data_IF_813869717062
#
_entry.id   IF_813869717062
#
_cell.length_a   1.000
_cell.length_b   1.000
_cell.length_c   1.000
_cell.angle_alpha   90.00
_cell.angle_beta   90.00
_cell.angle_gamma   90.00
#
_symmetry.space_group_name_H-M   'P 1'
#
loop_
_entity.id
_entity.type
_entity.pdbx_description
1 polymer ?
#
# COMPACT_ATOMS: atom_id res chain seq x y z
N UNK A 1 6.91 7.77 -7.91
CA UNK A 1 5.59 6.93 -8.54
C UNK A 1 5.47 5.55 -7.20
N UNK A 2 4.28 6.17 -6.35
CA UNK A 2 4.13 5.00 -5.27
C UNK A 2 2.83 4.30 -6.28
N UNK A 3 3.25 2.49 -6.02
CA UNK A 3 2.92 1.08 -5.92
C UNK A 3 2.73 0.41 -4.89
N UNK A 4 1.23 0.29 -4.19
CA UNK A 4 0.59 -0.19 -3.02
C UNK A 4 0.10 -1.76 -3.86
N UNK A 5 0.89 -2.91 -2.67
CA UNK A 5 0.35 -4.15 -2.85
C UNK A 5 -0.10 -4.29 -1.72
N UNK A 6 -1.70 -5.16 -1.61
CA UNK A 6 -2.22 -5.39 -0.44
C UNK A 6 -2.61 -6.88 -0.65
N UNK A 7 -2.20 -7.63 0.51
CA UNK A 7 -2.47 -8.74 0.72
C UNK A 7 -3.53 -9.23 1.93
N UNK A 8 -4.08 -10.15 2.05
CA UNK A 8 -4.55 -10.71 2.95
C UNK A 8 -6.14 -9.67 3.25
N UNK A 9 -6.44 -8.78 1.96
CA UNK A 9 -7.21 -7.98 1.44
C UNK A 9 -8.26 -8.52 0.67
N UNK A 10 -9.60 -7.92 0.91
CA UNK A 10 -10.84 -8.54 -0.53
C UNK A 10 -10.48 -8.18 -1.32
N UNK A 11 -10.95 -8.24 -2.50
CA UNK A 11 -10.94 -6.87 -4.30
C UNK A 11 -12.43 -5.90 -3.68
N UNK A 12 -13.25 -6.22 -2.84
CA UNK A 12 -14.09 -5.39 -2.75
C UNK A 12 -13.96 -4.38 -1.66
N UNK A 13 -12.77 -4.67 -0.69
CA UNK A 13 -12.36 -3.91 0.49
C UNK A 13 -11.28 -2.86 -0.76
N UNK A 14 -10.25 -3.38 -1.53
CA UNK A 14 -9.57 -2.62 -2.36
C UNK A 14 -10.34 -1.79 -2.82
N UNK A 15 -11.21 -2.39 -4.07
CA UNK A 15 -12.46 -1.44 -5.11
C UNK A 15 -12.46 0.34 -3.91
N UNK A 16 -13.39 -0.11 -2.47
CA UNK A 16 -13.94 0.65 -1.70
C UNK A 16 -12.66 1.89 -1.35
N UNK A 17 -11.47 1.14 -1.49
CA UNK A 17 -10.69 2.09 -0.59
C UNK A 17 -9.67 2.52 -1.00
N UNK A 18 -9.37 2.14 -2.62
CA UNK A 18 -8.75 2.55 -3.58
C UNK A 18 -9.08 3.73 -3.91
N UNK A 19 -10.32 4.66 -4.32
CA UNK A 19 -10.33 6.14 -4.59
C UNK A 19 -9.98 7.27 -3.69
N UNK A 20 -10.56 6.58 -2.18
CA UNK A 20 -9.95 7.80 -1.14
C UNK A 20 -8.81 7.57 -0.60
N UNK A 21 -8.35 6.55 -0.73
CA UNK A 21 -6.38 6.43 -0.28
C UNK A 21 -6.14 7.06 -1.30
N UNK A 22 -6.22 7.00 -2.65
CA UNK A 22 -5.51 7.72 -3.59
C UNK A 22 -5.47 9.20 -3.38
N UNK A 23 -6.52 9.79 -3.60
CA UNK A 23 -6.70 11.06 -3.02
C UNK A 23 -6.13 11.60 -2.28
N UNK A 24 -6.17 11.14 -0.65
CA UNK A 24 -5.29 11.49 0.41
C UNK A 24 -3.42 11.05 -0.08
N UNK A 25 -3.02 10.33 -0.55
CA UNK A 25 -1.72 9.83 -0.80
C UNK A 25 -1.28 11.21 -2.16
N UNK A 26 -1.75 11.98 -2.93
CA UNK A 26 -1.42 12.29 -3.78
C UNK A 26 -1.73 14.10 -2.69
N UNK A 27 -2.45 14.10 -1.92
CA UNK A 27 -2.21 15.49 -1.44
C UNK A 27 -1.03 15.45 -0.52
N UNK A 28 -0.28 14.23 -0.11
CA UNK A 28 0.33 13.75 0.45
C UNK A 28 1.48 14.69 0.18
N UNK A 29 1.75 13.73 -0.97
CA UNK A 29 3.01 13.63 -1.65
C UNK A 29 3.03 14.57 -2.71
N UNK A 30 2.25 15.03 -3.18
CA UNK A 30 2.20 16.57 -3.76
C UNK A 30 1.85 15.74 -5.82
N UNK A 31 2.36 14.10 -5.45
CA UNK A 31 2.14 13.58 -6.66
C UNK A 31 0.37 13.39 -7.70
N UNK A 32 1.08 12.89 -8.53
CA UNK A 32 -0.45 13.23 -9.67
C UNK A 32 -0.96 11.91 -9.40
N UNK A 33 -2.28 11.48 -9.65
CA UNK A 33 -2.90 10.39 -9.26
C UNK A 33 -2.47 9.20 -10.61
N UNK A 34 -1.99 9.54 -11.47
CA UNK A 34 -1.74 8.87 -12.63
C UNK A 34 -0.61 8.09 -12.60
N UNK A 35 0.11 8.26 -11.39
CA UNK A 35 1.60 7.69 -10.99
C UNK A 35 1.11 6.71 -9.98
N UNK A 36 0.18 7.05 -9.36
CA UNK A 36 -0.29 5.79 -8.41
C UNK A 36 -0.45 4.53 -8.78
N UNK A 37 -0.26 3.49 -8.18
CA UNK A 37 -0.54 2.09 -8.64
C UNK A 37 -0.93 1.56 -7.43
N UNK A 38 -2.07 0.46 -7.47
CA UNK A 38 -2.53 -0.51 -6.60
C UNK A 38 -2.69 -1.99 -7.18
N UNK A 39 -2.45 -2.64 -6.01
CA UNK A 39 -2.67 -3.80 -6.57
C UNK A 39 -2.97 -4.90 -5.61
N UNK A 40 -3.97 -6.03 -5.43
CA UNK A 40 -4.25 -6.84 -4.62
C UNK A 40 -3.13 -8.20 -4.81
N UNK A 41 -2.33 -8.60 -4.19
CA UNK A 41 -1.53 -9.66 -4.33
C UNK A 41 -3.08 -11.15 -3.93
N UNK A 42 -2.85 -12.17 -4.00
CA UNK A 42 -3.46 -12.80 -3.39
C UNK A 42 -2.46 -13.99 -3.10
N UNK A 43 -2.54 -14.68 -2.09
CA UNK A 43 -1.68 -15.11 -1.21
C UNK A 43 -2.40 -15.80 -0.01
N UNK A 44 -1.57 -16.94 -0.02
CA UNK A 44 -2.36 -18.34 0.69
C UNK A 44 -1.10 -18.44 2.29
N UNK A 45 -1.83 -17.77 3.59
CA UNK A 45 -1.31 -17.39 4.62
C UNK A 45 -1.14 -18.98 5.25
N UNK A 46 -0.12 -19.29 5.87
CA UNK A 46 0.28 -20.90 6.60
C UNK A 46 0.25 -20.20 7.96
N UNK A 47 -0.29 -21.06 9.12
CA UNK A 47 0.27 -21.09 10.39
C UNK A 47 0.39 -23.11 10.79
N UNK A 48 1.34 -23.29 11.26
CA UNK A 48 1.54 -24.75 11.91
C UNK A 48 1.04 -25.54 11.20
N UNK A 49 1.26 -25.45 9.79
CA UNK A 49 1.00 -26.65 8.46
C UNK A 49 -0.39 -26.11 7.96
N UNK A 50 -1.32 -25.17 8.59
CA UNK A 50 -1.91 -24.98 7.81
C UNK A 50 -2.66 -23.63 7.51
N UNK A 51 -3.63 -23.19 6.29
CA UNK A 51 -3.89 -22.13 5.95
C UNK A 51 -5.13 -21.59 7.07
N UNK A 52 -4.80 -19.85 7.10
CA UNK A 52 -5.28 -19.53 7.97
C UNK A 52 -5.52 -17.90 7.14
N UNK A 53 -6.10 -16.83 7.75
CA UNK A 53 -6.94 -15.90 7.29
C UNK A 53 -5.96 -14.58 6.97
N UNK A 54 -4.80 -14.99 7.74
CA UNK A 54 -3.64 -13.55 7.75
C UNK A 54 -4.22 -12.60 7.94
N UNK A 55 -3.66 -11.17 8.24
CA UNK A 55 -4.46 -10.21 8.42
C UNK A 55 -3.81 -8.97 7.39
N UNK A 56 -4.18 -7.69 7.06
CA UNK A 56 -3.75 -6.69 5.67
C UNK A 56 -2.59 -6.54 5.90
N UNK A 57 -1.74 -6.47 5.01
CA UNK A 57 -0.59 -6.49 4.89
C UNK A 57 -0.03 -5.73 3.97
N UNK A 58 0.09 -4.44 3.76
CA UNK A 58 0.68 -3.43 2.84
C UNK A 58 2.02 -2.99 2.66
N UNK A 59 2.53 -3.50 1.59
CA UNK A 59 3.60 -2.96 0.82
C UNK A 59 3.44 -1.42 0.20
N UNK A 60 4.23 -0.68 1.22
CA UNK A 60 4.14 1.03 -0.15
C UNK A 60 5.75 0.84 -1.01
N UNK A 61 5.67 0.77 -2.28
CA UNK A 61 6.87 1.04 -2.91
C UNK A 61 6.90 2.51 -3.45
N UNK A 62 7.98 3.15 -3.12
CA UNK A 62 8.49 4.39 -3.44
C UNK A 62 9.70 4.83 -3.46
N UNK A 63 9.94 6.22 -4.24
CA UNK A 63 11.26 6.56 -4.22
C UNK A 63 11.47 7.22 -2.88
N UNK A 64 12.64 7.43 -1.78
CA UNK A 64 12.73 7.50 -0.56
C UNK A 64 12.15 8.67 -0.49
N UNK A 65 11.93 9.10 0.63
CA UNK A 65 10.92 10.25 1.18
C UNK A 65 11.54 10.41 2.48
N UNK A 66 11.03 11.69 3.17
CA UNK A 66 11.35 12.43 4.30
C UNK A 66 10.95 11.20 5.04
N UNK A 67 11.10 10.78 6.51
CA UNK A 67 10.71 9.78 7.81
C UNK A 67 9.24 10.64 8.11
N UNK A 68 8.97 11.91 8.18
CA UNK A 68 7.47 12.33 8.44
C UNK A 68 6.51 11.85 7.76
N UNK A 69 6.55 12.03 6.18
CA UNK A 69 5.82 11.65 5.10
C UNK A 69 6.03 10.01 4.89
N UNK A 70 6.65 9.25 5.18
CA UNK A 70 6.55 7.99 5.65
C UNK A 70 5.46 7.87 6.24
N UNK A 71 5.58 8.09 7.98
CA UNK A 71 5.02 7.86 8.86
C UNK A 71 3.33 8.10 8.80
N UNK A 72 3.46 9.13 7.74
CA UNK A 72 1.97 9.87 7.67
C UNK A 72 1.04 9.12 6.66
N UNK A 73 2.13 8.63 5.84
CA UNK A 73 1.68 7.58 4.66
C UNK A 73 1.00 6.38 5.63
N UNK A 74 1.47 5.98 5.87
CA UNK A 74 1.30 4.42 6.75
C UNK A 74 0.25 4.18 7.73
N UNK A 75 -0.03 5.57 8.20
CA UNK A 75 -0.88 6.40 8.70
C UNK A 75 -2.49 6.09 8.27
N UNK A 76 -2.56 6.61 7.57
CA UNK A 76 -3.08 7.05 6.01
C UNK A 76 -3.97 5.71 5.47
N UNK A 77 -2.86 5.06 5.37
CA UNK A 77 -3.10 3.66 4.76
C UNK A 77 -4.15 2.80 5.94
N UNK A 78 -3.55 2.25 7.03
CA UNK A 78 -3.54 2.00 8.58
C UNK A 78 -5.38 2.47 8.56
N UNK A 79 -5.83 3.87 8.58
CA UNK A 79 -6.92 4.63 9.32
C UNK A 79 -7.75 4.03 7.74
N UNK A 80 -7.78 4.24 6.72
CA UNK A 80 -8.66 3.98 5.69
C UNK A 80 -9.15 2.13 5.72
N UNK A 81 -8.20 1.20 5.83
CA UNK A 81 -8.33 -0.01 6.03
C UNK A 81 -9.24 -0.30 7.75
N UNK A 82 -8.71 0.59 8.56
CA UNK A 82 -9.89 0.45 9.93
C UNK A 82 -10.96 0.65 9.90
N UNK A 83 -11.48 1.96 8.84
CA UNK A 83 -12.37 2.11 9.00
C UNK A 83 -13.66 1.49 8.45
N UNK A 84 -12.85 0.61 7.39
CA UNK A 84 -13.77 -0.43 6.18
C UNK A 84 -14.08 -1.59 7.05
N UNK A 85 -12.64 -2.22 7.93
CA UNK A 85 -12.70 -3.16 8.29
C UNK A 85 -12.94 -3.43 9.47
N UNK A 86 -12.93 -2.14 10.33
CA UNK A 86 -13.13 -2.61 12.23
C UNK A 86 -11.94 -1.95 12.77
N UNK A 87 -11.90 -1.13 13.93
CA UNK A 87 -11.32 -0.74 14.63
C UNK A 87 -9.98 -1.49 15.38
N UNK A 88 -10.58 -2.93 15.43
CA UNK A 88 -9.61 -3.83 15.69
C UNK A 88 -8.75 -4.62 14.97
N UNK A 89 -8.80 -4.12 13.69
CA UNK A 89 -8.12 -5.34 12.39
C UNK A 89 -6.90 -4.63 12.91
N UNK A 90 -5.77 -5.78 12.67
CA UNK A 90 -4.33 -5.61 12.88
C UNK A 90 -4.12 -5.28 11.38
N UNK A 91 -3.24 -4.06 11.31
CA UNK A 91 -2.95 -4.00 9.88
C UNK A 91 -1.68 -3.69 9.63
N UNK A 92 -0.79 -4.24 8.78
CA UNK A 92 0.89 -3.91 9.07
C UNK A 92 0.55 -2.95 7.28
N UNK A 93 2.47 -2.09 7.61
CA UNK A 93 2.27 -1.15 5.99
C UNK A 93 3.63 -1.46 6.85
N UNK A 94 4.33 -1.76 5.48
CA UNK A 94 5.85 -1.87 4.98
C UNK A 94 6.31 -1.06 4.20
N UNK A 95 6.99 0.04 4.02
CA UNK A 95 7.14 1.14 3.18
C UNK A 95 8.97 0.69 2.91
N UNK A 96 9.01 0.15 1.50
CA UNK A 96 10.22 -0.30 0.88
C UNK A 96 10.69 1.01 -0.68
N UNK A 97 11.77 1.69 -0.04
CA UNK A 97 11.93 2.62 -0.57
C UNK A 97 12.65 1.98 -2.01
N UNK A 98 12.28 2.58 -3.16
CA UNK A 98 13.18 2.03 -4.41
C UNK A 98 14.45 2.92 -5.08
N UNK A 99 15.07 1.87 -5.42
CA UNK A 99 16.69 3.16 -6.29
C UNK A 99 16.19 3.40 -7.28
N UNK A 100 16.22 5.03 -7.21
CA UNK A 100 15.81 5.50 -8.87
C UNK A 100 16.90 4.62 -9.95
N UNK A 101 18.04 4.35 -9.56
CA UNK A 101 19.03 3.72 -10.69
C UNK A 101 18.76 2.22 -11.29
N UNK A 102 17.53 1.96 -9.88
CA UNK A 102 17.18 0.72 -10.78
C UNK A 102 15.59 0.45 -11.28
N UNK A 103 15.15 1.72 -11.60
CA UNK A 103 13.90 1.89 -11.99
C UNK A 103 13.47 2.14 -13.36
N UNK A 104 13.51 1.65 -14.14
CA UNK A 104 13.01 1.41 -15.65
C UNK A 104 11.53 2.12 -16.19
N UNK A 105 11.64 2.91 -17.04
CA UNK A 105 10.55 3.14 -17.00
C UNK A 105 10.38 2.72 -18.79
N UNK A 106 9.99 2.06 -19.94
CA UNK A 106 9.81 1.74 -21.43
C UNK A 106 11.65 1.72 -21.55
N UNK A 107 11.90 1.28 -20.82
CA UNK A 107 13.43 0.78 -20.65
C UNK A 107 14.97 2.51 -20.60
N UNK A 108 13.90 3.33 -20.33
CA UNK A 108 14.88 3.95 -19.71
C UNK A 108 14.56 4.53 -18.49
N UNK A 109 15.68 5.13 -17.81
CA UNK A 109 15.73 5.67 -16.20
C UNK A 109 14.66 6.54 -16.37
N UNK A 110 13.76 6.59 -15.24
CA UNK A 110 12.81 7.18 -14.68
C UNK A 110 12.90 8.33 -14.31
#
# INVERSE_FOLDING_TARGET
MPHLRFRAVTLDTLQQVSGPLLAELCELTGGKPEFVTMERVESCWIRNGEPEAGFPFVELHWFERPQEMQDAAARLITRHLKQLLGEQTYVVVQVIPMVKSAYYSNGEHY
#
